data_IF_743365045127
#
_entry.id   IF_743365045127
#
_cell.length_a   1.000
_cell.length_b   1.000
_cell.length_c   1.000
_cell.angle_alpha   90.00
_cell.angle_beta   90.00
_cell.angle_gamma   90.00
#
_symmetry.space_group_name_H-M   'P 1'
#
loop_
_entity.id
_entity.type
_entity.pdbx_description
1 polymer ?
#
# COMPACT_ATOMS: atom_id res chain seq x y z
N UNK A 1 19.00 -3.80 0.50
CA UNK A 1 18.02 -4.45 1.59
C UNK A 1 17.43 -3.32 2.38
N UNK A 2 15.82 -3.37 2.07
CA UNK A 2 15.14 -2.69 3.01
C UNK A 2 14.95 -2.69 4.53
N UNK A 3 14.63 -1.42 4.80
CA UNK A 3 14.03 -2.05 6.79
C UNK A 3 12.89 -1.28 6.65
N UNK A 4 12.26 -1.67 7.67
CA UNK A 4 10.88 -1.31 7.85
C UNK A 4 10.83 -1.23 9.44
N UNK A 5 10.26 -0.28 10.08
CA UNK A 5 9.98 -0.16 11.03
C UNK A 5 8.11 0.43 11.12
N UNK A 6 7.63 0.39 12.64
CA UNK A 6 6.64 0.89 12.62
C UNK A 6 6.90 1.54 14.35
N UNK A 7 6.01 2.64 14.60
CA UNK A 7 5.75 3.67 15.84
C UNK A 7 4.74 3.33 15.84
N UNK A 8 4.32 2.56 17.37
CA UNK A 8 2.80 2.16 17.56
C UNK A 8 2.78 3.71 18.60
N UNK A 9 1.59 4.63 18.91
CA UNK A 9 1.32 5.89 19.38
C UNK A 9 2.10 5.34 20.79
N UNK A 10 2.49 6.22 21.57
CA UNK A 10 2.89 6.00 22.86
C UNK A 10 4.30 5.06 23.23
N UNK A 11 4.90 4.38 22.01
CA UNK A 11 5.63 3.62 22.11
C UNK A 11 7.15 4.00 21.09
N UNK A 12 8.23 3.11 21.88
CA UNK A 12 9.18 3.12 20.80
C UNK A 12 9.06 2.29 19.15
N UNK A 13 10.05 2.93 18.77
CA UNK A 13 10.14 2.27 17.03
C UNK A 13 10.56 0.81 17.30
N UNK A 14 9.33 0.00 16.33
CA UNK A 14 9.83 -1.74 15.93
C UNK A 14 9.77 -1.80 14.74
N UNK A 15 11.39 -2.68 15.02
CA UNK A 15 12.17 -2.76 13.79
C UNK A 15 11.80 -4.00 12.95
N UNK A 16 11.13 -4.31 11.52
CA UNK A 16 10.74 -5.94 11.09
C UNK A 16 11.21 -5.86 10.05
N UNK A 17 11.95 -7.15 10.18
CA UNK A 17 12.56 -8.16 9.36
C UNK A 17 12.09 -7.87 7.73
N UNK A 18 10.79 -8.46 7.56
CA UNK A 18 10.79 -8.69 6.35
C UNK A 18 9.27 -7.65 6.20
N UNK A 19 9.03 -7.72 4.80
CA UNK A 19 7.72 -6.71 4.56
C UNK A 19 6.41 -7.31 4.52
N UNK A 20 5.91 -8.46 4.60
CA UNK A 20 5.28 -9.52 4.98
C UNK A 20 4.62 -9.05 6.15
N UNK A 21 6.04 -9.28 7.41
CA UNK A 21 5.44 -9.08 8.49
C UNK A 21 4.81 -7.40 8.81
N UNK A 22 5.93 -6.66 8.05
CA UNK A 22 5.81 -5.32 8.20
C UNK A 22 4.16 -4.87 7.90
N UNK A 23 3.51 -5.41 7.30
CA UNK A 23 2.17 -4.85 6.44
C UNK A 23 1.36 -5.71 7.42
N UNK A 24 1.40 -6.89 7.94
CA UNK A 24 0.73 -7.62 8.87
C UNK A 24 0.99 -6.95 10.33
N UNK A 25 1.96 -6.21 10.60
CA UNK A 25 1.88 -5.62 11.73
C UNK A 25 0.75 -3.80 11.59
N UNK A 26 0.91 -3.39 10.54
CA UNK A 26 0.57 -2.22 10.35
C UNK A 26 -1.16 -2.53 10.49
N UNK A 27 -1.88 -3.60 9.99
CA UNK A 27 -3.30 -4.10 10.16
C UNK A 27 -3.34 -4.51 11.35
N UNK A 28 -2.85 -5.39 12.13
CA UNK A 28 -2.64 -5.27 13.14
C UNK A 28 -3.01 -4.04 14.41
N UNK A 29 -2.37 -2.96 14.40
CA UNK A 29 -2.59 -1.58 14.71
C UNK A 29 -4.03 -0.72 14.20
N UNK A 30 -4.29 -1.51 12.50
CA UNK A 30 -5.63 -0.32 12.54
C UNK A 30 -7.16 -1.02 12.79
N UNK A 31 -6.64 -2.67 13.70
CA UNK A 31 -8.08 -2.94 14.45
C UNK A 31 -7.62 -2.67 15.55
N UNK A 32 -7.08 -1.95 16.44
CA UNK A 32 -7.00 -1.60 17.88
C UNK A 32 -7.16 0.18 18.23
N UNK A 33 -6.45 0.65 16.74
CA UNK A 33 -6.66 2.26 17.59
C UNK A 33 -8.02 2.73 17.42
N UNK A 34 -8.03 3.46 18.34
CA UNK A 34 -8.79 4.32 18.87
C UNK A 34 -9.72 5.62 17.65
N UNK A 35 -10.73 5.83 17.42
CA UNK A 35 -11.04 6.21 16.33
C UNK A 35 -10.11 8.02 16.28
N UNK A 36 -9.24 8.22 15.54
CA UNK A 36 -8.84 9.47 15.31
C UNK A 36 -7.24 9.14 15.64
N UNK A 37 -6.31 8.49 15.98
CA UNK A 37 -5.00 8.01 16.14
C UNK A 37 -4.28 7.82 14.35
N UNK A 38 -2.81 8.34 14.18
CA UNK A 38 -2.13 7.74 13.37
C UNK A 38 -1.39 7.15 13.22
N UNK A 39 -1.05 6.39 12.64
CA UNK A 39 0.17 5.30 12.46
C UNK A 39 1.52 5.75 11.99
N UNK A 40 2.56 6.06 12.56
CA UNK A 40 3.61 6.24 11.96
C UNK A 40 5.21 5.16 11.44
N UNK A 41 5.27 5.49 10.17
CA UNK A 41 5.73 4.50 9.88
C UNK A 41 7.16 4.83 9.35
N UNK A 42 8.49 4.19 9.38
CA UNK A 42 9.68 4.24 8.24
C UNK A 42 9.44 3.47 7.28
N UNK A 43 10.66 3.81 6.14
CA UNK A 43 10.82 2.83 5.16
C UNK A 43 12.14 3.44 4.89
N UNK A 44 12.85 2.41 4.45
CA UNK A 44 14.20 2.68 3.69
C UNK A 44 15.19 1.69 3.16
N UNK A 45 15.51 2.16 2.09
CA UNK A 45 16.48 1.68 1.30
C UNK A 45 17.79 1.45 1.65
N UNK A 46 17.90 2.41 2.54
CA UNK A 46 19.43 2.53 2.95
C UNK A 46 19.63 3.60 4.15
N UNK A 47 20.85 3.39 5.16
CA UNK A 47 20.66 4.68 6.53
C UNK A 47 20.40 6.07 5.74
N UNK A 48 20.78 6.18 4.67
CA UNK A 48 20.39 7.91 4.04
C UNK A 48 19.24 8.22 3.09
N UNK A 49 18.14 6.87 3.14
CA UNK A 49 17.13 7.33 2.37
C UNK A 49 16.06 6.88 3.44
N UNK A 50 16.02 7.21 4.63
CA UNK A 50 14.97 6.96 5.51
C UNK A 50 14.10 8.30 5.44
N UNK A 51 12.72 7.11 5.09
CA UNK A 51 11.32 8.16 4.81
C UNK A 51 10.47 7.63 5.83
N UNK A 52 9.62 8.55 6.74
CA UNK A 52 8.93 9.05 7.86
C UNK A 52 7.45 8.71 7.04
N UNK A 53 6.46 7.85 7.29
CA UNK A 53 4.97 8.14 6.76
C UNK A 53 4.25 8.23 7.52
N UNK A 54 2.88 8.85 7.76
CA UNK A 54 2.15 9.11 8.74
C UNK A 54 0.76 8.60 7.92
N UNK A 55 0.27 7.37 8.22
CA UNK A 55 -1.39 7.17 7.44
C UNK A 55 -2.31 6.59 8.74
N UNK A 56 -3.08 7.29 8.67
CA UNK A 56 -4.49 7.56 9.40
C UNK A 56 -5.49 6.35 9.76
N UNK A 57 -5.17 5.93 10.59
CA UNK A 57 -5.79 4.63 11.28
C UNK A 57 -7.41 4.42 10.97
N UNK A 58 -7.82 5.63 10.89
CA UNK A 58 -9.60 5.69 10.42
C UNK A 58 -9.53 5.07 8.76
N UNK A 59 -9.04 5.15 7.89
CA UNK A 59 -9.35 4.85 6.71
C UNK A 59 -7.66 4.08 5.93
N UNK A 60 -6.93 3.92 6.65
CA UNK A 60 -5.62 3.64 5.91
C UNK A 60 -4.78 4.45 5.30
N UNK A 61 -4.89 5.70 4.89
CA UNK A 61 -4.39 6.79 4.16
C UNK A 61 -3.49 7.55 4.24
N UNK A 62 -2.15 7.56 3.25
CA UNK A 62 -1.18 8.39 3.77
C UNK A 62 -1.61 9.84 3.71
N UNK A 63 -1.42 10.69 5.01
CA UNK A 63 -1.35 11.73 5.01
C UNK A 63 -0.10 12.45 5.29
N UNK A 64 1.00 12.48 5.88
CA UNK A 64 2.42 13.33 5.73
C UNK A 64 3.18 12.39 5.82
N UNK A 65 4.48 13.63 5.37
CA UNK A 65 5.75 12.71 5.17
C UNK A 65 6.65 13.22 5.96
N UNK A 66 7.84 12.67 6.34
CA UNK A 66 8.93 13.33 7.35
C UNK A 66 9.98 12.64 7.16
N UNK A 67 11.24 13.27 7.28
CA UNK A 67 12.71 12.92 6.91
C UNK A 67 13.14 13.10 8.22
N UNK A 68 13.98 12.11 8.76
CA UNK A 68 15.25 12.21 9.99
C UNK A 68 16.35 13.10 9.25
N UNK A 69 16.60 14.19 9.66
CA UNK A 69 17.81 14.96 9.55
C UNK A 69 18.52 14.53 10.75
N UNK A 70 20.29 14.06 10.48
CA UNK A 70 20.77 13.96 12.19
C UNK A 70 20.27 13.21 13.12
N UNK A 71 19.59 12.26 12.77
CA UNK A 71 18.93 11.49 13.69
C UNK A 71 17.65 12.11 14.56
N UNK A 72 17.28 13.38 14.11
CA UNK A 72 16.31 13.73 14.28
C UNK A 72 15.30 14.07 13.48
N UNK A 73 13.76 13.28 13.99
CA UNK A 73 12.65 13.44 13.28
C UNK A 73 12.34 14.55 12.89
N UNK A 74 12.04 15.57 11.63
CA UNK A 74 11.74 17.05 11.26
C UNK A 74 10.02 17.03 11.69
N UNK A 75 9.67 18.08 10.88
CA UNK A 75 8.50 18.28 11.21
C UNK A 75 7.63 17.73 10.09
N UNK A 76 6.52 17.13 10.70
CA UNK A 76 5.55 16.23 9.61
C UNK A 76 4.87 17.26 8.49
N UNK A 77 5.29 16.80 7.35
CA UNK A 77 4.30 17.86 6.11
C UNK A 77 3.63 17.12 5.81
N UNK A 78 2.17 17.76 5.88
CA UNK A 78 0.89 17.36 4.76
C UNK A 78 1.37 17.67 3.13
N UNK A 79 0.62 15.94 3.09
CA UNK A 79 1.16 15.67 1.26
C UNK A 79 -0.20 16.46 0.77
N UNK A 80 0.28 17.17 -0.31
CA UNK A 80 -1.18 17.80 -1.27
C UNK A 80 -2.02 16.89 -1.53
N UNK A 81 -3.37 17.52 -1.54
CA UNK A 81 -4.50 16.35 -1.51
C UNK A 81 -4.52 16.44 -2.98
N UNK A 82 -4.34 17.13 -3.88
CA UNK A 82 -4.18 17.23 -5.68
C UNK A 82 -3.30 15.54 -5.93
N UNK A 83 -2.30 14.84 -5.11
CA UNK A 83 -1.33 13.83 -5.00
C UNK A 83 -2.03 13.25 -4.49
N UNK A 84 -2.74 12.87 -3.76
CA UNK A 84 -3.85 11.52 -3.00
C UNK A 84 -4.81 11.28 -3.81
N UNK A 85 -5.39 12.00 -4.55
CA UNK A 85 -6.44 11.88 -5.14
C UNK A 85 -5.63 11.34 -6.78
N UNK A 86 -5.79 9.81 -6.76
CA UNK A 86 -4.95 9.05 -7.89
C UNK A 86 -5.68 9.44 -9.14
N UNK A 87 -4.89 9.83 -10.11
CA UNK A 87 -5.53 10.47 -11.97
C UNK A 87 -5.78 8.82 -12.30
N UNK A 88 -5.89 8.91 -13.46
CA UNK A 88 -6.23 7.41 -14.07
C UNK A 88 -5.23 7.19 -15.29
N UNK A 89 -3.91 7.94 -15.02
CA UNK A 89 -2.60 7.40 -15.88
C UNK A 89 -2.16 6.52 -14.98
N UNK A 90 -2.37 5.54 -16.06
CA UNK A 90 -1.07 4.15 -15.50
C UNK A 90 0.86 4.60 -15.10
N UNK A 91 1.15 3.30 -14.02
CA UNK A 91 2.28 3.94 -13.88
C UNK A 91 2.66 2.01 -13.28
N UNK A 92 3.80 2.73 -13.73
CA UNK A 92 4.46 0.77 -13.70
C UNK A 92 4.78 0.89 -12.27
N UNK A 93 4.21 -0.02 -11.83
CA UNK A 93 4.86 -0.89 -10.45
C UNK A 93 5.95 -1.69 -10.15
N UNK A 94 6.90 -1.18 -9.94
CA UNK A 94 8.78 -2.16 -9.82
C UNK A 94 9.51 -1.63 -8.44
N UNK A 95 10.33 -2.72 -8.09
CA UNK A 95 11.41 -2.19 -7.32
C UNK A 95 12.31 -0.72 -7.32
N UNK A 96 12.50 -0.46 -8.77
CA UNK A 96 13.25 0.75 -9.07
C UNK A 96 12.21 2.19 -8.69
N UNK A 97 10.83 2.10 -8.59
CA UNK A 97 10.31 2.99 -8.79
C UNK A 97 9.86 2.70 -7.27
N UNK A 98 9.48 2.19 -6.23
CA UNK A 98 9.59 2.11 -5.13
C UNK A 98 10.86 2.64 -4.25
N UNK A 99 12.07 2.47 -4.84
CA UNK A 99 13.49 3.13 -4.40
C UNK A 99 13.45 4.59 -5.01
N UNK A 100 12.83 5.33 -5.33
CA UNK A 100 12.82 6.48 -6.54
C UNK A 100 11.56 7.29 -5.60
N UNK A 101 10.53 6.11 -5.14
CA UNK A 101 9.25 7.08 -4.73
C UNK A 101 9.71 7.64 -3.10
N UNK A 102 10.60 6.34 -2.32
CA UNK A 102 11.05 6.81 -0.85
C UNK A 102 12.22 8.30 -1.13
N UNK A 103 13.07 7.80 -2.00
CA UNK A 103 13.80 9.19 -2.09
C UNK A 103 13.40 10.48 -2.91
N UNK A 104 12.36 10.55 -3.69
CA UNK A 104 11.44 11.62 -3.73
C UNK A 104 10.72 12.10 -2.19
N UNK A 105 9.99 11.15 -2.36
CA UNK A 105 9.25 11.54 -0.54
C UNK A 105 10.50 12.19 0.40
N UNK A 106 11.70 11.80 0.37
CA UNK A 106 12.52 12.13 1.77
C UNK A 106 13.06 13.23 0.79
N UNK A 107 13.47 13.55 -0.07
CA UNK A 107 14.01 15.04 -0.63
C UNK A 107 12.65 16.36 -0.41
N UNK A 108 11.58 15.62 -0.73
CA UNK A 108 10.41 16.61 -0.10
C UNK A 108 10.05 16.97 1.48
N UNK A 109 10.18 15.84 1.94
CA UNK A 109 10.13 16.03 3.65
C UNK A 109 11.50 17.19 3.90
N UNK A 110 12.16 16.76 3.30
CA UNK A 110 13.70 17.81 3.62
C UNK A 110 13.77 19.27 2.64
N UNK A 111 12.62 19.57 2.15
CA UNK A 111 12.28 20.70 1.56
C UNK A 111 12.09 21.20 0.02
N UNK A 112 12.59 20.16 -0.70
CA UNK A 112 12.46 20.18 -1.85
C UNK A 112 11.13 20.40 -2.68
N UNK A 113 10.24 21.22 -2.52
CA UNK A 113 9.17 21.23 -2.56
C UNK A 113 8.95 20.86 -3.46
N UNK A 114 9.64 20.20 -5.02
CA UNK A 114 9.05 19.60 -6.75
C UNK A 114 9.22 18.58 -6.56
N UNK A 115 10.00 18.11 -5.62
CA UNK A 115 10.32 16.36 -5.91
C UNK A 115 9.33 15.47 -5.19
N UNK A 116 8.04 15.93 -4.70
CA UNK A 116 7.03 15.51 -4.76
C UNK A 116 5.88 14.99 -5.78
N UNK A 117 5.78 14.91 -6.41
CA UNK A 117 4.73 14.53 -7.71
C UNK A 117 3.95 13.02 -7.52
N UNK A 118 3.01 13.13 -8.44
CA UNK A 118 1.83 11.85 -7.87
C UNK A 118 2.16 10.67 -8.08
N UNK A 119 3.21 10.36 -9.06
CA UNK A 119 3.64 8.91 -9.19
C UNK A 119 4.08 8.32 -8.00
N UNK A 120 5.60 9.25 -7.17
CA UNK A 120 5.81 8.81 -5.98
C UNK A 120 4.53 8.54 -4.53
N UNK A 121 3.67 9.15 -4.42
CA UNK A 121 2.61 9.14 -3.85
C UNK A 121 1.78 7.74 -3.94
N UNK A 122 1.43 7.47 -5.34
CA UNK A 122 1.22 6.39 -5.51
C UNK A 122 1.39 5.02 -5.61
N UNK A 123 2.71 4.98 -5.63
CA UNK A 123 4.00 4.15 -5.54
C UNK A 123 3.94 3.84 -3.43
N UNK A 124 3.94 5.01 -2.73
CA UNK A 124 3.40 4.58 -1.57
C UNK A 124 2.53 4.44 -0.89
N UNK A 125 1.88 4.81 -1.41
CA UNK A 125 0.07 4.39 -1.06
C UNK A 125 0.13 2.93 -1.76
N UNK A 126 0.70 3.08 -2.40
CA UNK A 126 0.48 1.11 -3.19
C UNK A 126 0.87 0.46 -2.08
N UNK A 127 2.31 0.27 -1.82
CA UNK A 127 2.88 0.10 -1.24
C UNK A 127 3.02 -0.09 0.89
N UNK A 128 2.04 0.73 1.17
CA UNK A 128 1.84 0.70 2.28
C UNK A 128 0.27 0.59 2.58
N UNK A 129 -0.46 1.81 2.30
CA UNK A 129 -2.28 1.92 2.83
C UNK A 129 -2.51 0.84 1.69
N UNK A 130 -2.40 0.58 0.44
CA UNK A 130 -3.41 -0.35 -0.31
C UNK A 130 -2.64 -2.07 -0.03
N UNK A 131 -1.73 -2.06 0.17
CA UNK A 131 -1.45 -3.29 0.81
C UNK A 131 -1.79 -3.51 2.03
N UNK A 132 -1.97 -2.84 2.87
CA UNK A 132 -2.88 -3.06 4.18
C UNK A 132 -3.97 -3.53 4.22
N UNK A 133 -4.66 -3.08 3.01
CA UNK A 133 -6.24 -3.18 2.57
C UNK A 133 -6.27 -4.62 1.50
N UNK A 134 -5.51 -4.64 1.08
CA UNK A 134 -5.76 -6.10 0.54
C UNK A 134 -4.30 -7.14 0.25
N UNK A 135 -4.66 -8.45 0.55
CA UNK A 135 -3.37 -9.23 0.79
C UNK A 135 -2.68 -9.15 -0.54
N UNK A 136 -3.85 -9.42 -2.20
CA UNK A 136 -3.11 -9.23 -3.48
C UNK A 136 -1.91 -8.55 -3.21
N UNK A 137 -1.93 -7.06 -3.17
CA UNK A 137 -1.22 -6.02 -3.37
C UNK A 137 0.37 -6.31 -2.45
N UNK A 138 -0.08 -6.66 -1.01
CA UNK A 138 0.98 -6.80 -0.50
C UNK A 138 1.65 -8.04 -0.93
N UNK A 139 1.37 -9.34 -1.55
CA UNK A 139 1.64 -9.92 -2.01
C UNK A 139 2.74 -9.66 -3.60
N UNK A 140 1.51 -8.96 -4.28
CA UNK A 140 2.55 -8.43 -5.31
C UNK A 140 3.91 -7.20 -5.12
N UNK A 141 3.53 -6.81 -4.01
CA UNK A 141 4.89 -6.19 -3.34
C UNK A 141 5.98 -7.07 -3.28
N UNK A 142 5.81 -7.38 -2.52
CA UNK A 142 6.53 -8.65 -1.95
C UNK A 142 7.47 -9.71 -3.61
N UNK A 143 6.23 -9.96 -4.34
CA UNK A 143 7.11 -10.23 -5.15
C UNK A 143 7.94 -9.28 -6.27
N UNK A 144 7.75 -8.03 -6.62
CA UNK A 144 8.51 -6.82 -6.75
C UNK A 144 9.64 -6.67 -5.99
N UNK A 145 9.72 -7.08 -4.68
CA UNK A 145 10.83 -6.59 -3.70
C UNK A 145 12.09 -8.19 -4.07
N UNK A 146 11.35 -9.35 -4.15
CA UNK A 146 12.09 -10.41 -3.79
C UNK A 146 12.19 -11.26 -5.31
N UNK A 147 11.59 -10.75 -6.29
CA UNK A 147 11.47 -11.41 -7.68
C UNK A 147 11.66 -10.36 -8.89
N UNK A 148 11.96 -9.43 -8.67
CA UNK A 148 11.94 -8.17 -9.77
C UNK A 148 10.87 -7.92 -10.76
N UNK A 149 9.51 -8.23 -10.22
CA UNK A 149 8.14 -8.20 -10.95
C UNK A 149 7.84 -6.94 -11.24
N UNK A 150 7.42 -6.88 -12.41
CA UNK A 150 6.70 -5.29 -12.65
C UNK A 150 5.13 -5.21 -12.58
N UNK A 151 4.30 -4.98 -12.36
CA UNK A 151 2.74 -4.56 -12.23
C UNK A 151 2.55 -3.24 -13.07
N UNK A 152 1.37 -3.01 -13.84
CA UNK A 152 0.89 -1.95 -14.01
C UNK A 152 -0.38 -1.29 -12.86
N UNK A 153 -0.02 -0.52 -12.38
CA UNK A 153 -1.25 0.29 -11.50
C UNK A 153 -2.89 0.19 -12.45
N UNK A 154 -2.86 0.21 -13.38
CA UNK A 154 -4.19 -0.27 -13.94
C UNK A 154 -4.71 -1.70 -13.49
N UNK A 155 -3.92 -2.46 -13.58
CA UNK A 155 -4.53 -3.73 -12.76
C UNK A 155 -5.08 -4.08 -11.88
N UNK A 156 -4.57 -3.19 -10.67
CA UNK A 156 -5.29 -3.10 -9.57
C UNK A 156 -6.58 -1.65 -8.84
N UNK A 157 -6.06 -0.54 -10.06
CA UNK A 157 -7.08 1.01 -9.87
C UNK A 157 -8.41 0.23 -9.58
N UNK A 158 -9.39 -0.53 -10.58
CA UNK A 158 -10.96 -1.01 -10.06
C UNK A 158 -10.91 -1.18 -8.95
N UNK A 159 -10.08 -2.33 -8.41
CA UNK A 159 -10.11 -2.81 -7.20
C UNK A 159 -9.79 -1.37 -5.99
N UNK A 160 -8.84 -0.87 -6.34
CA UNK A 160 -8.55 0.24 -5.12
C UNK A 160 -9.63 1.14 -4.55
N UNK A 161 -10.28 1.65 -6.41
CA UNK A 161 -11.42 2.64 -6.09
C UNK A 161 -12.24 2.50 -5.27
N UNK A 162 -12.97 0.36 -5.79
CA UNK A 162 -13.83 -0.07 -5.00
C UNK A 162 -14.02 -0.30 -3.71
N UNK A 163 -12.95 -0.39 -2.95
CA UNK A 163 -12.61 -0.46 -1.88
C UNK A 163 -13.46 -0.08 -0.17
N UNK A 164 -13.81 0.82 -0.39
CA UNK A 164 -15.29 1.03 0.36
C UNK A 164 -16.63 0.40 0.13
N UNK A 165 -16.83 -0.07 -1.37
CA UNK A 165 -18.33 -0.63 -1.59
C UNK A 165 -17.81 -1.65 -1.05
N UNK A 166 -16.56 -2.44 -1.37
CA UNK A 166 -16.32 -3.61 -0.97
C UNK A 166 -16.43 -4.23 0.44
N UNK A 167 -15.80 -3.01 1.38
CA UNK A 167 -16.24 -2.97 2.85
C UNK A 167 -17.91 -3.28 2.84
N UNK A 168 -18.42 -2.23 2.77
CA UNK A 168 -20.01 -1.87 2.68
C UNK A 168 -20.89 -3.42 2.64
N UNK A 169 -20.52 -4.05 1.64
CA UNK A 169 -20.91 -5.51 1.00
C UNK A 169 -20.57 -6.64 1.90
N UNK A 170 -19.78 -6.14 3.09
CA UNK A 170 -19.03 -7.66 3.59
C UNK A 170 -19.06 -7.42 5.13
N UNK A 171 -19.21 -6.02 5.72
CA UNK A 171 -19.28 -5.42 6.60
C UNK A 171 -21.12 -5.56 7.34
N UNK A 172 -21.63 -6.05 7.32
CA UNK A 172 -22.79 -6.54 7.77
C UNK A 172 -22.18 -6.55 9.74
N UNK A 173 -21.40 -6.62 9.61
CA UNK A 173 -20.75 -6.41 10.96
C UNK A 173 -19.61 -5.59 11.55
N UNK A 174 -20.28 -5.00 12.52
CA UNK A 174 -19.12 -3.48 12.77
C UNK A 174 -17.98 -3.42 12.77
N UNK A 175 -17.24 -4.87 11.91
CA UNK A 175 -15.86 -4.52 12.08
C UNK A 175 -15.07 -3.53 10.66
N UNK A 176 -14.17 -3.20 11.31
CA UNK A 176 -13.36 -2.65 9.84
C UNK A 176 -12.55 -3.41 9.39
N UNK A 177 -12.73 -3.62 7.89
CA UNK A 177 -12.20 -4.94 7.30
C UNK A 177 -10.77 -4.50 6.59
N UNK A 178 -9.96 -4.90 7.25
CA UNK A 178 -8.43 -4.62 7.20
C UNK A 178 -7.69 -5.71 6.40
N UNK A 179 -6.73 -6.09 4.88
CA UNK A 179 -6.43 -7.46 4.80
C UNK A 179 -7.29 -8.31 3.89
N UNK A 180 -8.19 -7.58 2.85
CA UNK A 180 -9.39 -8.54 2.55
C UNK A 180 -8.29 -9.32 1.47
N UNK A 181 -8.61 -10.65 1.93
CA UNK A 181 -7.89 -11.65 1.43
C UNK A 181 -7.80 -12.09 -0.42
N UNK A 182 -6.98 -12.84 -1.29
CA UNK A 182 -6.99 -12.81 -2.45
C UNK A 182 -8.34 -13.56 -3.20
N UNK A 183 -8.69 -14.27 -2.12
CA UNK A 183 -9.84 -15.14 -3.10
C UNK A 183 -11.30 -14.39 -2.51
N UNK A 184 -11.24 -13.50 -1.84
CA UNK A 184 -12.76 -12.25 -1.44
C UNK A 184 -12.18 -10.87 -2.97
N UNK A 185 -10.57 -10.92 -3.16
CA UNK A 185 -10.48 -10.06 -4.28
C UNK A 185 -11.16 -10.74 -5.99
N UNK A 186 -10.68 -12.04 -5.79
CA UNK A 186 -10.09 -12.90 -6.70
C UNK A 186 -11.98 -12.81 -7.17
N UNK A 187 -12.77 -13.14 -6.18
CA UNK A 187 -14.63 -12.75 -6.21
C UNK A 187 -15.36 -11.91 -6.46
N UNK A 188 -14.45 -11.01 -6.53
CA UNK A 188 -14.76 -9.37 -6.28
C UNK A 188 -14.60 -9.05 -8.31
N UNK A 189 -13.39 -8.90 -8.30
CA UNK A 189 -12.66 -9.32 -9.85
C UNK A 189 -13.52 -10.01 -10.87
N UNK A 190 -14.21 -10.78 -10.12
CA UNK A 190 -15.00 -11.72 -11.49
C UNK A 190 -16.72 -10.92 -11.50
N UNK A 191 -17.35 -10.21 -10.45
CA UNK A 191 -17.91 -9.56 -10.83
C UNK A 191 -17.50 -8.10 -11.32
N UNK A 192 -16.26 -7.56 -11.11
CA UNK A 192 -16.29 -6.29 -12.27
C UNK A 192 -16.11 -6.69 -13.52
N UNK A 193 -15.60 -8.01 -13.71
CA UNK A 193 -15.42 -8.63 -15.51
C UNK A 193 -16.92 -8.84 -15.42
N UNK A 194 -17.97 -8.99 -15.32
CA UNK A 194 -19.22 -8.97 -15.39
C UNK A 194 -19.56 -7.43 -15.68
N UNK A 195 -19.93 -6.50 -15.28
CA UNK A 195 -19.98 -5.30 -15.07
C UNK A 195 -19.45 -4.24 -16.25
N UNK A 196 -17.93 -4.62 -16.53
CA UNK A 196 -17.00 -3.98 -17.26
C UNK A 196 -17.54 -3.20 -18.53
N UNK A 197 -17.07 -2.15 -18.26
CA UNK A 197 -17.69 -1.20 -20.27
C UNK A 197 -17.12 -1.24 -20.77
N UNK A 198 -15.92 -1.57 -20.46
CA UNK A 198 -14.81 -1.52 -21.89
C UNK A 198 -14.02 -2.56 -21.92
N UNK A 199 -13.41 -2.76 -23.14
CA UNK A 199 -12.53 -3.88 -23.14
C UNK A 199 -11.16 -3.70 -22.54
N UNK A 200 -11.17 -2.55 -22.61
CA UNK A 200 -9.54 -2.22 -21.48
C UNK A 200 -9.62 -2.61 -20.08
N UNK A 201 -10.96 -1.84 -19.43
CA UNK A 201 -10.98 -2.72 -18.22
C UNK A 201 -11.40 -4.07 -18.33
N UNK A 202 -11.91 -4.85 -18.95
CA UNK A 202 -11.42 -6.07 -19.13
C UNK A 202 -10.40 -7.10 -18.97
N UNK A 203 -9.52 -6.28 -19.59
CA UNK A 203 -7.87 -6.80 -19.98
C UNK A 203 -7.37 -6.76 -18.52
N UNK A 204 -7.29 -5.68 -18.05
CA UNK A 204 -6.85 -5.08 -16.77
C UNK A 204 -7.20 -6.14 -15.66
N UNK A 205 -8.32 -6.24 -15.35
CA UNK A 205 -9.45 -7.38 -14.71
C UNK A 205 -9.20 -8.60 -14.98
N UNK A 206 -8.92 -9.14 -16.07
CA UNK A 206 -8.46 -10.69 -16.51
C UNK A 206 -6.87 -10.63 -16.21
N UNK A 207 -6.05 -9.82 -16.43
CA UNK A 207 -4.87 -9.62 -15.90
C UNK A 207 -4.46 -9.78 -14.12
N UNK A 208 -5.25 -9.31 -13.31
CA UNK A 208 -5.65 -9.13 -11.89
C UNK A 208 -6.27 -10.28 -11.23
N UNK A 209 -6.54 -11.45 -12.26
CA UNK A 209 -7.21 -12.59 -11.79
C UNK A 209 -6.57 -13.45 -12.09
N UNK A 210 -5.25 -13.68 -13.29
CA UNK A 210 -4.41 -13.97 -13.50
C UNK A 210 -3.07 -14.33 -12.23
N UNK A 211 -3.06 -12.57 -12.55
CA UNK A 211 -2.32 -12.18 -11.09
C UNK A 211 -2.37 -12.99 -9.95
N UNK A 212 -3.38 -12.91 -9.30
CA UNK A 212 -3.93 -13.82 -8.34
C UNK A 212 -3.77 -15.07 -7.74
N UNK A 213 -3.93 -15.50 -9.39
CA UNK A 213 -3.87 -16.99 -9.45
C UNK A 213 -2.55 -17.40 -9.34
N UNK A 214 -1.67 -16.89 -9.69
CA UNK A 214 0.10 -16.94 -10.21
C UNK A 214 0.32 -16.75 -8.47
N UNK A 215 0.15 -15.74 -7.90
CA UNK A 215 0.66 -15.76 -6.50
C UNK A 215 0.03 -16.82 -5.80
N UNK A 216 -1.22 -16.73 -5.52
CA UNK A 216 -1.38 -18.68 -4.79
C UNK A 216 -0.53 -19.94 -5.21
N UNK A 217 -0.01 -19.95 -6.59
CA UNK A 217 0.35 -21.23 -7.04
C UNK A 217 1.97 -21.19 -6.55
N UNK A 218 2.71 -19.69 -6.25
CA UNK A 218 3.96 -19.51 -5.67
C UNK A 218 3.52 -19.77 -4.54
N UNK A 219 2.84 -20.05 -3.42
CA UNK A 219 2.78 -20.50 -2.04
C UNK A 219 1.82 -19.51 -1.72
N UNK A 220 1.53 -18.14 -2.00
CA UNK A 220 0.53 -17.49 -0.99
C UNK A 220 -0.67 -17.84 -1.27
N UNK A 221 -1.31 -17.81 0.27
CA UNK A 221 -2.76 -18.09 0.46
C UNK A 221 -3.74 -17.27 0.06
N UNK A 222 -4.55 -17.68 -0.52
CA UNK A 222 -5.62 -17.28 -1.21
C UNK A 222 -6.59 -16.88 0.13
N UNK A 223 -6.49 -17.48 1.54
CA UNK A 223 -7.69 -16.89 2.50
C UNK A 223 -7.03 -17.67 3.90
N UNK A 224 -8.29 -18.42 4.57
CA UNK A 224 -7.84 -19.43 5.56
C UNK A 224 -7.17 -20.73 4.98
N UNK A 225 -7.20 -21.30 3.29
CA UNK A 225 -6.71 -22.06 3.27
C UNK A 225 -5.16 -21.57 2.08
N UNK A 226 -4.29 -23.37 2.08
CA UNK A 226 -3.87 -23.34 1.12
C UNK A 226 -4.22 -23.47 0.08
N UNK A 227 -3.89 -23.11 -1.06
CA UNK A 227 -3.56 -23.34 -2.51
C UNK A 227 -3.82 -25.02 -2.42
#
# INVERSE_FOLDING_TARGET
>A
MYRYAVQIPGASWIEIADYHGFISTIRQQFNVSEKGENLDIKVATSEESKLLVRIKTADAYISHLNAEKGGKVGNWKEIPKDLINYSEKDQILNESGIEDAIAQGRKWALGDIKALTEGPVKILAFMLAEAARFTVVQYSVSEMLVHEQEYHWKMFELLLKNWKDLCKEKCQSKEKTFGLSMQMTNIYTKQLLNEARTEEEKKWLKQMQATAETLCKQGYPMGLSAC
#
